data_IF_308740872009
#
_entry.id   IF_308740872009
#
_cell.length_a   1.000
_cell.length_b   1.000
_cell.length_c   1.000
_cell.angle_alpha   90.00
_cell.angle_beta   90.00
_cell.angle_gamma   90.00
#
_symmetry.space_group_name_H-M   'P 1'
#
loop_
_entity.id
_entity.type
_entity.pdbx_description
1 polymer ?
#
# COMPACT_ATOMS: atom_id res chain seq x y z
N UNK A 1 4.16 -20.03 -1.69
CA UNK A 1 2.96 -21.17 -0.40
C UNK A 1 3.26 -19.36 0.21
N UNK A 2 2.15 -18.92 0.68
CA UNK A 2 1.93 -17.38 1.27
C UNK A 2 2.09 -17.32 2.70
N UNK A 3 3.40 -16.42 3.09
CA UNK A 3 3.90 -15.81 4.59
C UNK A 3 2.78 -15.29 5.28
N UNK A 4 2.75 -15.60 6.74
CA UNK A 4 2.31 -14.60 7.83
C UNK A 4 2.32 -13.34 7.72
N UNK A 5 2.58 -12.88 6.83
CA UNK A 5 2.19 -11.10 6.68
C UNK A 5 2.12 -10.63 5.21
N UNK A 6 1.40 -9.00 4.97
CA UNK A 6 0.82 -8.56 4.38
C UNK A 6 1.81 -7.01 4.45
N UNK A 7 1.11 -6.61 2.91
CA UNK A 7 2.31 -5.29 2.43
C UNK A 7 0.85 -4.43 2.00
N UNK A 8 1.47 -3.26 2.07
CA UNK A 8 0.57 -1.76 1.97
C UNK A 8 1.43 -1.03 1.36
N UNK A 9 0.82 -0.47 0.04
CA UNK A 9 1.34 0.48 -0.84
C UNK A 9 0.58 1.52 -1.45
N UNK A 10 1.30 2.35 -1.43
CA UNK A 10 1.06 3.68 -2.15
C UNK A 10 1.99 4.75 -3.01
N UNK A 11 1.64 4.51 -4.03
CA UNK A 11 2.11 5.16 -5.25
C UNK A 11 2.06 6.72 -4.74
N UNK A 12 3.13 6.92 -5.38
CA UNK A 12 3.32 8.96 -5.26
C UNK A 12 3.73 9.52 -6.21
N UNK A 13 3.20 10.70 -6.81
CA UNK A 13 4.01 11.66 -7.62
C UNK A 13 4.49 12.80 -7.05
N UNK A 14 5.33 13.52 -7.85
CA UNK A 14 5.56 15.00 -7.04
C UNK A 14 5.86 15.46 -8.02
N UNK A 15 4.72 16.85 -8.24
CA UNK A 15 5.02 17.62 -9.65
C UNK A 15 5.43 19.29 -9.15
N UNK A 16 5.96 19.90 -9.61
CA UNK A 16 6.04 21.46 -9.17
C UNK A 16 5.91 21.79 -7.56
N UNK A 17 6.33 20.88 -6.67
CA UNK A 17 6.52 20.76 -4.98
C UNK A 17 5.05 20.01 -4.59
N UNK A 18 4.24 20.04 -5.39
CA UNK A 18 2.75 19.27 -5.28
C UNK A 18 2.61 17.55 -5.40
N UNK A 19 2.20 17.18 -4.65
CA UNK A 19 2.03 15.82 -4.31
C UNK A 19 0.38 14.94 -4.35
N UNK A 20 1.03 13.96 -5.60
CA UNK A 20 -0.57 13.02 -5.13
C UNK A 20 -0.33 11.91 -4.58
N UNK A 21 -0.92 11.11 -4.31
CA UNK A 21 -1.63 10.06 -4.28
C UNK A 21 -2.28 8.90 -4.89
N UNK A 22 -1.95 7.82 -5.17
CA UNK A 22 -2.91 6.93 -5.83
C UNK A 22 -3.43 6.09 -4.70
N UNK A 23 -4.92 6.15 -4.54
CA UNK A 23 -5.61 5.28 -3.82
C UNK A 23 -6.76 4.23 -4.68
N UNK A 24 -6.68 3.54 -4.63
CA UNK A 24 -7.69 2.25 -5.17
C UNK A 24 -9.31 1.53 -4.40
N UNK A 25 -10.11 1.87 -5.90
CA UNK A 25 -11.56 0.81 -5.21
C UNK A 25 -11.40 -0.25 -5.56
N UNK A 26 -11.83 -1.53 -4.24
CA UNK A 26 -11.90 -2.83 -4.75
C UNK A 26 -12.68 -2.77 -5.24
N UNK A 27 -13.36 -4.03 -6.32
CA UNK A 27 -13.94 -4.61 -7.06
C UNK A 27 -14.75 -5.25 -6.02
N UNK A 28 -14.44 -5.73 -5.06
CA UNK A 28 -15.22 -6.73 -4.43
C UNK A 28 -16.31 -6.42 -3.42
N UNK A 29 -15.55 -4.80 -2.54
CA UNK A 29 -16.36 -4.28 -0.77
C UNK A 29 -16.52 -2.65 -1.77
N UNK A 30 -15.90 -2.09 -3.09
CA UNK A 30 -16.19 -1.28 -2.89
C UNK A 30 -15.99 0.85 -2.43
N UNK A 31 -15.01 -0.31 -1.60
CA UNK A 31 -14.10 0.84 -0.68
C UNK A 31 -12.74 1.21 -1.14
N UNK A 32 -11.88 2.25 -0.94
CA UNK A 32 -10.83 3.10 -1.44
C UNK A 32 -9.91 2.24 -0.35
N UNK A 33 -8.54 2.34 -0.78
CA UNK A 33 -7.24 1.67 -0.28
C UNK A 33 -5.94 1.64 -1.27
N UNK A 34 -5.17 1.75 0.25
CA UNK A 34 -3.61 1.55 -0.97
C UNK A 34 -3.78 -0.21 -1.61
N UNK A 35 -2.70 -0.11 -2.48
CA UNK A 35 -2.36 -1.47 -2.97
C UNK A 35 -2.22 -2.15 -2.02
N UNK A 36 -2.98 -3.72 -1.60
CA UNK A 36 -2.57 -4.71 -0.35
C UNK A 36 -2.76 -5.82 -0.72
N UNK A 37 -1.56 -6.43 -0.34
CA UNK A 37 -1.33 -7.96 -0.53
C UNK A 37 -0.35 -9.16 0.28
N UNK A 38 -0.61 -10.32 0.07
CA UNK A 38 0.00 -10.72 0.86
C UNK A 38 1.87 -11.10 0.49
N UNK A 39 2.66 -11.21 1.69
CA UNK A 39 3.60 -12.13 1.40
C UNK A 39 3.74 -13.48 0.81
N UNK A 40 5.15 -13.88 0.70
CA UNK A 40 4.87 -15.41 -0.11
C UNK A 40 6.32 -15.22 0.78
N UNK A 41 6.55 -16.78 0.81
CA UNK A 41 7.85 -17.54 1.63
C UNK A 41 9.13 -17.25 0.66
N UNK A 42 9.93 -16.50 1.77
CA UNK A 42 10.96 -16.45 1.19
C UNK A 42 11.55 -14.89 0.96
N UNK A 43 10.52 -14.27 1.06
CA UNK A 43 10.04 -13.13 0.03
C UNK A 43 10.70 -11.80 1.88
N UNK A 44 11.02 -10.74 1.57
CA UNK A 44 11.11 -9.59 2.66
C UNK A 44 10.61 -8.84 2.77
N UNK A 45 9.81 -8.24 3.50
CA UNK A 45 8.42 -7.47 2.62
C UNK A 45 8.77 -6.35 1.97
N UNK A 46 9.86 -5.54 1.84
CA UNK A 46 9.99 -5.19 0.94
C UNK A 46 9.53 -5.75 -0.67
N UNK A 47 9.86 -6.93 -0.75
CA UNK A 47 10.38 -7.98 -2.20
C UNK A 47 8.39 -8.02 -2.34
N UNK A 48 8.11 -8.40 -1.69
CA UNK A 48 6.53 -8.22 -1.56
C UNK A 48 5.85 -7.20 -1.88
N UNK A 49 6.21 -6.07 -1.42
CA UNK A 49 5.59 -4.76 -1.38
C UNK A 49 5.43 -4.74 -3.72
N UNK A 50 7.53 -4.69 -3.54
CA UNK A 50 7.45 -4.37 -5.22
C UNK A 50 6.75 -5.53 -5.91
N UNK A 51 6.76 -7.09 -5.77
CA UNK A 51 5.80 -7.58 -6.61
C UNK A 51 4.41 -7.92 -6.64
N UNK A 52 3.53 -7.06 -5.26
CA UNK A 52 2.19 -6.47 -5.44
C UNK A 52 1.90 -5.64 -6.42
N UNK A 53 2.79 -4.39 -6.06
CA UNK A 53 2.41 -3.29 -6.96
C UNK A 53 2.70 -3.37 -8.41
N UNK A 54 3.75 -4.19 -9.29
CA UNK A 54 3.87 -4.85 -10.40
C UNK A 54 2.82 -5.88 -10.77
N UNK A 55 2.33 -6.10 -9.75
CA UNK A 55 0.98 -7.65 -9.86
C UNK A 55 -0.37 -6.47 -10.13
N UNK A 56 -0.94 -5.65 -8.98
CA UNK A 56 -1.58 -5.07 -9.41
C UNK A 56 -1.67 -3.80 -10.03
N UNK A 57 -0.79 -2.99 -10.31
CA UNK A 57 -1.03 -1.71 -10.77
C UNK A 57 0.13 -1.45 -11.43
N UNK A 58 0.80 -2.51 -12.41
CA UNK A 58 2.14 -2.70 -13.44
C UNK A 58 2.93 -1.65 -12.56
N UNK A 59 3.30 -0.78 -11.60
CA UNK A 59 4.41 -0.58 -11.05
C UNK A 59 5.79 -1.50 -11.43
N UNK A 60 6.52 -1.34 -11.86
CA UNK A 60 8.35 -1.58 -12.25
C UNK A 60 8.78 -1.66 -11.08
N UNK A 61 9.62 -2.72 -10.49
CA UNK A 61 10.17 -2.84 -9.31
C UNK A 61 11.53 -2.15 -9.25
N UNK A 62 11.85 -1.11 -9.50
CA UNK A 62 13.08 -0.26 -10.21
C UNK A 62 12.80 0.73 -9.27
N UNK A 63 11.69 1.39 -9.05
CA UNK A 63 11.29 2.52 -8.62
C UNK A 63 11.93 2.83 -7.02
N UNK A 64 11.84 4.16 -6.77
CA UNK A 64 12.44 4.04 -5.43
C UNK A 64 11.41 3.75 -4.32
N UNK A 65 11.64 3.11 -3.16
CA UNK A 65 10.59 2.74 -2.22
C UNK A 65 11.11 3.43 -1.05
N UNK A 66 9.85 3.70 -0.46
CA UNK A 66 10.25 4.02 1.08
C UNK A 66 9.73 3.40 2.37
N UNK A 67 10.29 2.73 2.79
CA UNK A 67 10.00 1.61 4.15
C UNK A 67 9.08 2.63 5.25
N UNK A 68 8.14 2.47 5.52
CA UNK A 68 7.64 3.31 6.46
C UNK A 68 7.50 2.78 7.93
N UNK A 69 7.16 3.33 8.82
CA UNK A 69 7.83 2.74 10.09
C UNK A 69 6.00 2.39 10.55
N UNK A 70 5.35 2.71 9.94
CA UNK A 70 3.65 2.06 10.44
C UNK A 70 3.60 1.00 9.85
N UNK A 71 2.86 0.69 10.95
CA UNK A 71 2.95 -1.27 11.18
C UNK A 71 1.43 -1.24 11.51
N UNK A 72 0.76 -2.24 10.98
CA UNK A 72 -0.54 -2.77 11.72
C UNK A 72 -0.90 -4.38 12.29
N UNK A 73 -1.44 -4.44 12.98
CA UNK A 73 -1.86 -6.08 13.31
C UNK A 73 -3.24 -6.10 12.42
N UNK A 74 -3.44 -7.31 11.67
CA UNK A 74 -4.68 -8.16 11.23
C UNK A 74 -5.31 -9.13 11.77
N UNK A 75 -6.81 -9.23 11.98
CA UNK A 75 -6.79 -10.96 12.35
C UNK A 75 -6.84 -11.46 11.38
N UNK A 76 -5.90 -12.95 11.64
CA UNK A 76 -5.96 -13.94 10.78
C UNK A 76 -7.13 -13.79 9.73
N UNK A 77 -8.24 -14.32 10.77
CA UNK A 77 -9.52 -14.54 9.69
C UNK A 77 -10.25 -13.84 8.89
N UNK A 78 -9.54 -12.24 9.09
CA UNK A 78 -10.06 -11.48 8.34
C UNK A 78 -9.35 -11.57 7.22
N UNK A 79 -8.30 -11.93 7.27
CA UNK A 79 -7.04 -11.86 5.65
C UNK A 79 -7.42 -12.92 4.90
N UNK A 80 -7.42 -14.15 5.40
CA UNK A 80 -7.60 -15.34 5.09
C UNK A 80 -8.51 -16.24 5.14
N UNK A 81 -9.45 -15.79 5.81
CA UNK A 81 -10.11 -17.04 6.25
C UNK A 81 -10.38 -18.25 7.44
N UNK A 82 -8.81 -18.49 7.77
CA UNK A 82 -8.94 -19.20 8.26
C UNK A 82 -7.70 -19.01 9.00
N UNK A 83 -7.17 -20.68 10.06
CA UNK A 83 -6.16 -20.24 11.01
C UNK A 83 -4.54 -20.28 9.67
N UNK A 84 -4.64 -20.06 8.63
CA UNK A 84 -3.60 -21.04 7.44
C UNK A 84 -2.17 -21.40 8.19
N UNK A 85 -1.80 -20.48 9.02
CA UNK A 85 -0.19 -20.87 9.72
C UNK A 85 -0.63 -21.46 10.83
N UNK A 86 -1.59 -22.66 11.42
CA UNK A 86 -1.83 -22.66 12.76
C UNK A 86 -2.56 -21.95 13.69
N UNK A 87 -3.07 -22.51 14.82
CA UNK A 87 -4.14 -22.02 15.41
C UNK A 87 -3.50 -21.24 16.42
N UNK A 88 -2.24 -20.86 16.53
CA UNK A 88 -1.28 -19.89 17.20
C UNK A 88 -0.79 -18.58 16.69
N UNK A 89 -1.10 -18.53 15.46
CA UNK A 89 -1.15 -17.33 14.78
C UNK A 89 -2.03 -16.29 14.26
N UNK A 90 -2.49 -15.87 15.24
CA UNK A 90 -3.69 -14.81 15.57
C UNK A 90 -3.88 -13.52 14.48
N UNK A 91 -2.75 -12.75 14.23
CA UNK A 91 -2.81 -11.85 13.41
C UNK A 91 -1.72 -11.97 12.89
N UNK A 92 -1.47 -11.06 11.46
CA UNK A 92 -0.63 -11.10 10.48
C UNK A 92 -0.76 -9.62 11.05
N UNK A 93 1.35 -9.11 10.51
CA UNK A 93 1.32 -7.61 10.70
C UNK A 93 1.62 -7.45 9.11
N UNK A 94 1.49 -5.91 8.94
CA UNK A 94 1.00 -5.09 7.98
C UNK A 94 1.89 -4.21 7.49
N UNK A 95 3.71 -4.97 6.74
CA UNK A 95 4.41 -3.29 6.28
C UNK A 95 3.69 -2.31 5.40
N UNK A 96 3.87 -1.22 5.44
CA UNK A 96 3.75 -0.11 4.43
C UNK A 96 4.80 0.13 3.63
N UNK A 97 4.64 0.90 2.65
CA UNK A 97 5.62 1.83 1.58
C UNK A 97 4.85 2.59 0.97
N UNK A 98 5.76 3.47 0.53
CA UNK A 98 5.21 4.63 -0.37
C UNK A 98 6.44 3.77 -1.94
N UNK A 99 5.68 4.50 -3.01
CA UNK A 99 7.01 4.61 -4.34
C UNK A 99 6.44 5.38 -5.33
N UNK A 100 7.94 5.97 -5.58
CA UNK A 100 7.57 7.07 -6.49
C UNK A 100 7.76 6.66 -7.40
N UNK A 101 6.58 7.36 -8.39
CA UNK A 101 6.84 6.53 -9.81
C UNK A 101 6.68 7.91 -10.87
N UNK A 102 6.45 7.87 -12.11
CA UNK A 102 6.84 8.78 -13.06
C UNK A 102 6.23 9.46 -14.12
N UNK A 103 4.72 8.82 -13.77
CA UNK A 103 3.68 8.90 -14.43
C UNK A 103 2.23 8.48 -13.62
N UNK A 104 1.44 8.72 -14.08
CA UNK A 104 -0.22 8.89 -13.65
C UNK A 104 -0.60 7.39 -13.80
N UNK A 105 -0.10 6.78 -15.19
CA UNK A 105 -1.11 5.83 -16.01
C UNK A 105 -0.61 4.37 -15.24
N UNK A 106 -1.48 3.87 -14.78
CA UNK A 106 -1.50 2.14 -14.25
C UNK A 106 -2.12 1.52 -14.67
N UNK A 107 -1.45 0.23 -14.59
CA UNK A 107 -2.43 -1.15 -15.21
C UNK A 107 -3.20 -1.44 -13.85
N UNK A 108 -3.99 -2.09 -13.78
CA UNK A 108 -4.72 -2.19 -13.06
C UNK A 108 -5.44 -3.44 -13.07
N UNK A 109 -4.85 -4.96 -12.22
CA UNK A 109 -5.56 -6.48 -12.09
C UNK A 109 -7.38 -6.02 -11.62
N UNK A 110 -7.32 -7.09 -11.58
CA UNK A 110 -9.00 -7.70 -11.51
C UNK A 110 -9.58 -6.93 -9.86
N UNK A 111 -8.48 -7.05 -9.68
CA UNK A 111 -9.09 -7.17 -7.89
C UNK A 111 -9.67 -5.44 -7.67
N UNK A 112 -9.04 -4.71 -8.85
CA UNK A 112 -9.82 -3.24 -8.04
C UNK A 112 -10.16 -2.44 -9.82
N UNK A 113 -11.39 -1.35 -9.22
CA UNK A 113 -12.41 -0.93 -9.81
C UNK A 113 -11.67 0.01 -10.82
N UNK A 114 -11.27 1.01 -9.95
CA UNK A 114 -10.21 1.94 -10.44
C UNK A 114 -9.11 2.81 -9.19
N UNK A 115 -8.74 3.59 -10.04
CA UNK A 115 -7.83 4.51 -9.60
C UNK A 115 -8.19 5.51 -9.17
N UNK A 116 -7.77 6.69 -8.12
CA UNK A 116 -7.41 8.32 -8.40
C UNK A 116 -5.94 8.46 -7.88
N UNK A 117 -5.81 9.68 -8.36
CA UNK A 117 -4.66 10.73 -7.80
C UNK A 117 -4.87 11.72 -7.24
N UNK A 118 -5.18 11.89 -5.97
CA UNK A 118 -5.04 12.84 -5.11
C UNK A 118 -4.30 13.33 -3.65
N UNK A 119 -4.49 14.95 -3.67
CA UNK A 119 -4.18 15.04 -2.84
C UNK A 119 -3.79 14.32 -1.13
N UNK A 120 -3.18 14.69 -0.26
CA UNK A 120 -3.16 14.29 0.81
C UNK A 120 -4.28 13.85 1.29
N UNK A 121 -4.64 15.22 1.47
CA UNK A 121 -6.12 15.82 2.57
C UNK A 121 -7.69 15.27 1.86
N UNK A 122 -7.71 14.99 0.29
CA UNK A 122 -8.72 14.17 -0.22
C UNK A 122 -8.52 12.84 -0.15
N UNK A 123 -7.45 12.28 -0.58
CA UNK A 123 -6.58 10.91 -0.27
C UNK A 123 -6.99 10.58 0.55
N UNK A 124 -7.08 10.82 2.30
CA UNK A 124 -7.61 10.59 3.45
C UNK A 124 -8.82 10.25 4.00
N UNK A 125 -9.05 11.17 3.04
CA UNK A 125 -11.13 11.34 3.30
C UNK A 125 -11.93 9.93 2.74
N UNK A 126 -11.27 9.57 1.78
CA UNK A 126 -11.90 8.85 1.16
C UNK A 126 -11.27 7.30 1.65
N UNK A 127 -10.16 7.10 2.30
CA UNK A 127 -9.82 5.79 2.75
C UNK A 127 -10.24 5.22 3.90
N UNK A 128 -10.79 3.51 3.72
CA UNK A 128 -11.68 2.99 4.61
C UNK A 128 -11.18 2.53 5.74
N UNK A 129 -9.78 2.51 6.12
CA UNK A 129 -9.23 1.49 6.87
C UNK A 129 -7.95 2.57 7.75
N UNK A 130 -8.25 2.47 8.78
CA UNK A 130 -7.10 3.61 9.35
C UNK A 130 -6.12 3.09 9.36
N UNK A 131 -5.43 1.86 9.50
CA UNK A 131 -4.00 1.40 9.10
C UNK A 131 -3.47 2.08 8.01
N UNK A 132 -4.45 1.76 6.87
CA UNK A 132 -4.22 2.92 5.68
C UNK A 132 -4.15 4.70 5.70
N UNK A 133 -4.75 5.10 6.44
CA UNK A 133 -4.78 7.08 7.01
C UNK A 133 -3.48 6.95 7.66
N UNK A 134 -3.21 6.16 8.32
CA UNK A 134 -2.06 6.38 9.62
C UNK A 134 -0.73 6.22 8.34
N UNK A 135 -0.63 5.21 7.84
CA UNK A 135 0.45 4.63 6.25
C UNK A 135 0.28 5.89 5.57
N UNK A 136 -0.53 6.67 5.49
CA UNK A 136 -0.75 8.01 4.22
C UNK A 136 -0.06 8.92 5.06
N UNK A 137 -0.80 9.07 6.25
CA UNK A 137 0.21 10.45 7.21
C UNK A 137 1.64 10.42 7.21
N UNK A 138 1.33 9.50 7.67
CA UNK A 138 3.21 9.10 7.51
C UNK A 138 4.40 9.66 6.34
N UNK A 139 3.78 9.00 5.42
CA UNK A 139 4.60 9.25 4.17
C UNK A 139 4.23 10.64 3.31
N UNK A 140 3.40 11.15 3.71
CA UNK A 140 2.98 12.37 3.48
C UNK A 140 4.03 13.52 4.22
N UNK A 141 3.92 13.45 5.27
CA UNK A 141 5.09 13.83 6.86
C UNK A 141 6.20 13.76 5.85
N UNK A 142 6.89 12.54 5.59
CA UNK A 142 8.23 12.43 5.08
C UNK A 142 8.54 13.02 4.01
N UNK A 143 7.56 12.80 2.76
CA UNK A 143 7.48 13.79 1.66
C UNK A 143 7.82 15.38 1.94
N UNK A 144 6.71 15.59 2.61
CA UNK A 144 6.51 17.12 3.08
C UNK A 144 7.64 17.83 3.84
N UNK A 145 8.84 17.06 4.54
CA UNK A 145 9.99 17.25 5.37
C UNK A 145 11.41 17.52 4.27
N UNK A 146 10.87 16.69 3.06
CA UNK A 146 12.18 16.22 2.59
C UNK A 146 12.22 17.59 1.26
N UNK A 147 10.90 18.24 1.01
CA UNK A 147 10.58 19.03 -0.12
C UNK A 147 11.23 20.75 0.58
N UNK A 148 10.43 20.45 2.49
CA UNK A 148 11.16 21.51 2.78
C UNK A 148 12.42 21.88 3.69
N UNK A 149 13.38 21.08 3.10
CA UNK A 149 14.64 20.84 3.41
C UNK A 149 15.43 20.92 2.09
N UNK A 150 15.01 21.19 1.62
CA UNK A 150 15.83 22.10 0.19
C UNK A 150 16.07 23.22 0.41
#
# INVERSE_FOLDING_TARGET
>A
MRAPFQVLVFPYIITDNSIEYAIFERSDYEYWQGLAGGGEEGETPIESAKREAFEEAGITRDYPYIELESMSSLPVEDVVGDFLWGKDIYVLKEYSFGVKVPTKELSLSKEHLNYKWLCYEEAVTLLKWDSNKTALWELNKRLLNRINTK
#
